data_IF_017788288927
#
_entry.id   IF_017788288927
#
_cell.length_a   1.000
_cell.length_b   1.000
_cell.length_c   1.000
_cell.angle_alpha   90.00
_cell.angle_beta   90.00
_cell.angle_gamma   90.00
#
_symmetry.space_group_name_H-M   'P 1'
#
loop_
_entity.id
_entity.type
_entity.pdbx_description
1 polymer ?
#
# COMPACT_ATOMS: atom_id res chain seq x y z
N UNK A 1 -50.14 -47.81 43.42
CA UNK A 1 -50.49 -46.81 42.62
C UNK A 1 -50.37 -45.57 42.51
N UNK A 2 -51.02 -45.05 43.43
CA UNK A 2 -50.93 -43.09 43.86
C UNK A 2 -49.31 -42.60 43.44
N UNK A 3 -48.39 -43.21 44.42
CA UNK A 3 -46.92 -42.67 44.21
C UNK A 3 -46.61 -43.00 42.79
N UNK A 4 -46.57 -43.68 42.26
CA UNK A 4 -45.95 -44.17 40.71
C UNK A 4 -46.67 -42.92 40.36
N UNK A 5 -47.81 -42.52 40.40
CA UNK A 5 -48.81 -41.56 39.37
C UNK A 5 -48.09 -40.33 39.44
N UNK A 6 -47.85 -40.20 40.97
CA UNK A 6 -46.90 -38.33 41.60
C UNK A 6 -45.79 -38.22 40.82
N UNK A 7 -44.83 -39.74 41.07
CA UNK A 7 -43.42 -39.56 40.30
C UNK A 7 -43.62 -39.11 38.89
N UNK A 8 -44.16 -39.60 37.93
CA UNK A 8 -44.34 -39.47 36.60
C UNK A 8 -45.11 -38.22 36.12
N UNK A 9 -46.27 -37.76 37.27
CA UNK A 9 -46.58 -36.40 37.16
C UNK A 9 -45.42 -35.47 37.43
N UNK A 10 -45.07 -35.39 38.87
CA UNK A 10 -43.73 -34.40 39.01
C UNK A 10 -42.57 -34.24 38.10
N UNK A 11 -42.04 -35.75 37.20
CA UNK A 11 -41.28 -35.99 35.98
C UNK A 11 -41.71 -34.77 35.02
N UNK A 12 -42.57 -34.87 34.90
CA UNK A 12 -43.60 -34.44 33.69
C UNK A 12 -43.36 -33.00 33.41
N UNK A 13 -43.54 -32.34 34.69
CA UNK A 13 -43.43 -30.94 34.68
C UNK A 13 -42.24 -30.30 34.25
N UNK A 14 -41.39 -30.78 35.67
CA UNK A 14 -40.12 -30.42 35.35
C UNK A 14 -39.45 -30.67 33.95
N UNK A 15 -39.82 -31.74 33.39
CA UNK A 15 -39.26 -32.06 32.06
C UNK A 15 -40.03 -31.36 30.80
N UNK A 16 -41.02 -30.95 30.99
CA UNK A 16 -41.84 -29.70 29.75
C UNK A 16 -41.66 -28.47 30.02
N UNK A 17 -41.56 -27.90 31.29
CA UNK A 17 -41.59 -26.71 31.50
C UNK A 17 -40.14 -26.11 32.49
N UNK A 18 -39.09 -26.90 32.50
CA UNK A 18 -37.71 -26.65 33.18
C UNK A 18 -37.81 -25.28 33.57
N UNK A 19 -38.34 -24.48 32.92
CA UNK A 19 -37.77 -22.96 33.18
C UNK A 19 -38.97 -22.85 34.37
N UNK A 20 -39.65 -23.50 34.72
CA UNK A 20 -41.18 -23.28 35.66
C UNK A 20 -40.12 -23.40 37.14
N UNK A 21 -39.28 -24.03 36.66
CA UNK A 21 -38.47 -24.54 38.14
C UNK A 21 -36.64 -23.87 38.14
N UNK A 22 -36.62 -22.75 37.48
CA UNK A 22 -35.15 -22.22 37.13
C UNK A 22 -34.20 -23.13 36.54
N UNK A 23 -34.35 -24.15 36.15
CA UNK A 23 -33.54 -25.19 35.17
C UNK A 23 -34.03 -24.68 33.91
N UNK A 24 -32.38 -24.85 33.46
CA UNK A 24 -32.66 -24.80 31.63
C UNK A 24 -32.17 -25.76 31.19
N UNK A 25 -33.02 -26.08 29.92
CA UNK A 25 -32.56 -27.94 29.30
C UNK A 25 -31.25 -28.15 28.49
N UNK A 26 -31.10 -28.90 28.34
CA UNK A 26 -29.48 -29.64 27.78
C UNK A 26 -29.58 -29.20 26.56
N UNK A 27 -30.22 -28.78 25.55
CA UNK A 27 -30.22 -28.19 24.31
C UNK A 27 -29.73 -26.85 24.46
N UNK A 28 -30.23 -25.92 25.49
CA UNK A 28 -29.99 -24.57 25.83
C UNK A 28 -28.22 -24.44 25.96
N UNK A 29 -28.49 -24.95 27.13
CA UNK A 29 -26.63 -25.21 27.84
C UNK A 29 -25.85 -25.49 26.43
N UNK A 30 -25.99 -26.81 25.71
CA UNK A 30 -25.27 -27.29 24.51
C UNK A 30 -24.91 -26.16 23.52
N UNK A 31 -26.10 -25.30 23.37
CA UNK A 31 -26.23 -23.92 22.37
C UNK A 31 -25.17 -22.57 23.08
N UNK A 32 -25.35 -23.06 24.50
CA UNK A 32 -24.14 -21.61 25.15
C UNK A 32 -22.64 -22.26 24.60
N UNK A 33 -22.55 -23.44 24.85
CA UNK A 33 -21.24 -24.02 25.02
C UNK A 33 -20.94 -23.57 23.58
N UNK A 34 -21.70 -24.68 22.46
CA UNK A 34 -20.98 -24.08 20.73
C UNK A 34 -20.77 -22.78 20.33
N UNK A 35 -21.46 -21.77 21.30
CA UNK A 35 -21.20 -20.42 21.25
C UNK A 35 -20.17 -19.85 21.81
N UNK A 36 -19.83 -20.56 22.85
CA UNK A 36 -18.67 -20.00 23.78
C UNK A 36 -17.71 -20.77 23.16
N UNK A 37 -17.55 -22.02 22.67
CA UNK A 37 -16.34 -22.28 21.33
C UNK A 37 -15.98 -22.03 20.24
N UNK A 38 -16.88 -21.23 19.90
CA UNK A 38 -16.80 -20.52 18.60
C UNK A 38 -16.16 -18.58 18.72
N UNK A 39 -15.97 -18.31 20.13
CA UNK A 39 -15.24 -17.15 20.75
C UNK A 39 -14.19 -17.36 19.97
N UNK A 40 -12.94 -15.81 19.31
CA UNK A 40 -11.76 -16.28 19.59
C UNK A 40 -11.27 -16.70 20.57
N UNK A 41 -9.79 -17.41 20.37
CA UNK A 41 -8.35 -17.30 20.96
C UNK A 41 -7.94 -15.87 21.63
N UNK A 42 -7.58 -15.71 22.43
CA UNK A 42 -6.57 -14.95 23.18
C UNK A 42 -5.49 -14.55 22.34
N UNK A 43 -4.91 -14.73 21.55
CA UNK A 43 -4.22 -15.43 20.76
C UNK A 43 -4.91 -14.90 19.27
N UNK A 44 -5.87 -15.59 18.86
CA UNK A 44 -6.62 -14.35 17.82
C UNK A 44 -6.72 -13.12 18.07
N UNK A 45 -7.35 -13.00 18.55
CA UNK A 45 -7.66 -11.47 19.42
C UNK A 45 -5.97 -10.18 19.40
N UNK A 46 -5.14 -10.80 20.34
CA UNK A 46 -3.99 -10.17 20.28
C UNK A 46 -3.50 -10.22 18.82
N UNK A 47 -3.30 -10.83 17.88
CA UNK A 47 -2.85 -11.27 16.58
C UNK A 47 -3.65 -9.83 15.60
N UNK A 48 -5.19 -9.58 16.15
CA UNK A 48 -5.71 -8.96 15.40
C UNK A 48 -5.41 -7.31 15.62
N UNK A 49 -5.16 -7.25 17.42
CA UNK A 49 -4.81 -5.93 17.77
C UNK A 49 -3.39 -5.66 17.32
N UNK A 50 -2.48 -6.53 17.51
CA UNK A 50 -1.34 -5.92 16.92
C UNK A 50 -1.05 -5.71 15.16
N UNK A 51 -2.19 -6.35 14.05
CA UNK A 51 -2.30 -6.00 12.91
C UNK A 51 -2.77 -4.42 12.91
N UNK A 52 -3.75 -4.36 13.45
CA UNK A 52 -4.43 -2.93 13.54
C UNK A 52 -3.11 -1.92 14.17
N UNK A 53 -2.83 -2.27 14.80
CA UNK A 53 -1.47 -1.28 16.03
C UNK A 53 -0.12 -1.24 15.08
N UNK A 54 -0.04 -2.32 13.99
CA UNK A 54 1.00 -1.90 12.54
C UNK A 54 0.50 -1.35 11.45
N UNK A 55 -0.61 -0.58 11.42
CA UNK A 55 -1.00 0.20 10.39
C UNK A 55 -0.62 1.31 10.47
N UNK A 56 -0.22 2.09 9.08
CA UNK A 56 0.13 3.34 8.65
C UNK A 56 -0.93 4.39 9.97
N UNK A 57 -0.19 5.48 10.54
CA UNK A 57 -1.15 6.72 10.88
C UNK A 57 -1.63 7.49 9.93
N UNK A 58 -2.55 8.39 9.95
CA UNK A 58 -3.22 9.22 8.81
C UNK A 58 -2.23 10.26 8.26
N UNK A 59 -0.91 10.58 9.40
CA UNK A 59 -0.09 11.40 9.25
C UNK A 59 0.78 10.61 8.32
N UNK A 60 1.29 9.42 8.43
CA UNK A 60 2.19 8.87 7.50
C UNK A 60 1.71 8.88 5.80
N UNK A 61 0.23 8.43 6.16
CA UNK A 61 -0.45 8.20 4.48
C UNK A 61 -0.75 9.74 3.92
N UNK A 62 -0.59 11.10 4.66
CA UNK A 62 -0.60 12.02 3.80
C UNK A 62 0.26 12.52 3.29
N UNK A 63 1.46 12.18 3.91
CA UNK A 63 2.88 12.47 3.61
C UNK A 63 3.30 11.79 2.58
N UNK A 64 2.70 10.52 2.39
CA UNK A 64 2.78 9.72 0.96
C UNK A 64 1.77 10.31 -0.19
N UNK A 65 0.64 11.01 -0.07
CA UNK A 65 -0.05 11.44 -1.06
C UNK A 65 0.74 12.42 -1.48
N UNK A 66 1.23 13.34 -0.48
CA UNK A 66 2.00 14.76 -0.83
C UNK A 66 2.88 14.81 -1.85
N UNK A 67 3.79 13.50 -1.31
CA UNK A 67 5.14 13.07 -2.50
C UNK A 67 4.33 12.44 -3.22
N UNK A 68 3.66 11.50 -3.60
CA UNK A 68 3.06 11.34 -5.17
C UNK A 68 2.00 12.55 -5.97
N UNK A 69 1.76 13.65 -5.13
CA UNK A 69 0.97 14.55 -5.97
C UNK A 69 2.46 15.60 -6.08
N UNK A 70 3.24 15.59 -6.05
CA UNK A 70 4.19 16.57 -5.83
C UNK A 70 4.61 15.82 -7.41
N UNK A 71 4.76 14.70 -7.80
CA UNK A 71 5.49 13.77 -9.36
C UNK A 71 5.24 14.35 -10.10
N UNK A 72 5.66 14.69 -11.11
CA UNK A 72 5.62 15.73 -12.64
C UNK A 72 4.26 14.55 -13.38
N UNK A 73 3.44 15.37 -14.58
CA UNK A 73 2.18 14.84 -14.85
C UNK A 73 3.12 14.18 -15.99
N UNK A 74 2.47 13.26 -16.61
CA UNK A 74 3.03 12.91 -17.91
C UNK A 74 2.29 14.19 -18.95
N UNK A 75 1.39 14.89 -19.17
CA UNK A 75 1.52 15.90 -19.82
C UNK A 75 2.76 16.60 -19.80
N UNK A 76 2.89 17.31 -18.14
CA UNK A 76 4.55 17.87 -18.07
C UNK A 76 5.45 17.24 -18.72
N UNK A 77 5.33 15.65 -18.79
CA UNK A 77 6.31 15.12 -19.45
C UNK A 77 7.14 15.16 -20.89
N UNK A 78 5.44 15.20 -21.63
CA UNK A 78 5.67 14.91 -23.02
C UNK A 78 5.39 16.08 -23.27
N UNK A 79 5.11 17.57 -22.81
CA UNK A 79 5.15 19.03 -23.30
C UNK A 79 6.89 19.06 -24.11
N UNK A 80 7.80 18.66 -23.12
CA UNK A 80 9.09 17.78 -24.50
C UNK A 80 9.02 17.17 -25.79
N UNK A 81 8.51 18.27 -26.56
CA UNK A 81 8.71 18.09 -27.87
C UNK A 81 9.58 17.49 -28.45
N UNK A 82 8.56 16.66 -29.24
CA UNK A 82 9.87 15.55 -29.76
C UNK A 82 11.47 15.69 -29.91
N UNK A 83 12.25 14.92 -29.64
CA UNK A 83 13.57 15.20 -29.81
C UNK A 83 14.05 15.63 -28.15
N UNK A 84 13.50 15.66 -27.35
CA UNK A 84 13.84 15.91 -26.11
C UNK A 84 14.34 15.31 -24.88
N UNK A 85 15.44 15.27 -24.48
CA UNK A 85 15.82 14.41 -22.98
C UNK A 85 15.44 15.18 -21.83
N UNK A 86 15.35 14.71 -20.96
CA UNK A 86 14.89 14.77 -19.22
C UNK A 86 16.00 14.84 -18.72
N UNK A 87 16.75 15.05 -17.78
CA UNK A 87 17.74 15.02 -17.50
C UNK A 87 17.80 15.04 -15.59
N UNK A 88 17.88 14.24 -15.02
CA UNK A 88 17.71 14.25 -13.47
C UNK A 88 19.58 14.51 -12.97
N UNK A 89 19.54 15.87 -12.74
CA UNK A 89 21.11 16.38 -11.71
C UNK A 89 21.58 15.16 -10.65
N UNK A 90 22.91 15.14 -10.67
CA UNK A 90 23.79 14.44 -9.73
C UNK A 90 23.24 15.03 -8.03
N UNK A 91 22.73 13.87 -7.21
CA UNK A 91 22.19 14.54 -5.98
C UNK A 91 23.30 15.23 -4.96
N UNK A 92 24.58 15.08 -5.36
CA UNK A 92 25.50 15.57 -4.62
C UNK A 92 25.99 17.51 -4.72
N UNK A 93 26.13 17.43 -6.12
CA UNK A 93 26.91 18.83 -6.32
C UNK A 93 25.13 19.32 -6.80
N UNK A 94 24.24 19.11 -7.35
CA UNK A 94 22.72 19.13 -8.03
C UNK A 94 23.12 19.71 -9.23
N UNK A 95 24.15 19.25 -10.32
CA UNK A 95 24.52 19.63 -11.63
C UNK A 95 24.06 17.86 -12.23
N UNK A 96 24.21 18.20 -13.76
CA UNK A 96 23.59 17.66 -14.83
C UNK A 96 25.48 17.73 -15.98
N UNK A 97 26.38 16.65 -15.67
CA UNK A 97 27.20 16.74 -16.39
C UNK A 97 26.63 15.47 -17.77
N UNK A 98 27.03 16.70 -19.11
CA UNK A 98 27.04 15.78 -20.20
C UNK A 98 28.29 15.71 -21.04
N UNK A 99 28.62 14.74 -21.26
CA UNK A 99 29.83 14.33 -22.42
C UNK A 99 29.19 14.17 -23.70
N UNK A 100 29.48 14.52 -24.59
CA UNK A 100 29.19 14.55 -26.33
C UNK A 100 30.21 14.47 -27.02
N UNK A 101 30.58 13.88 -27.89
CA UNK A 101 31.14 13.83 -29.39
C UNK A 101 30.15 14.43 -30.45
N UNK A 102 30.57 14.68 -31.52
CA UNK A 102 30.51 14.82 -32.50
C UNK A 102 31.24 14.00 -33.94
N UNK A 103 29.94 13.20 -34.35
CA UNK A 103 30.32 11.69 -35.10
C UNK A 103 30.15 12.33 -36.71
N UNK A 104 31.10 12.25 -37.68
CA UNK A 104 30.48 12.17 -38.93
C UNK A 104 30.29 11.15 -39.57
N UNK A 105 29.76 10.51 -40.47
CA UNK A 105 29.52 9.06 -41.57
C UNK A 105 29.18 9.27 -43.21
N UNK A 106 29.45 8.90 -43.99
CA UNK A 106 29.43 8.82 -45.15
C UNK A 106 28.28 7.02 -45.67
N UNK A 107 28.38 6.45 -44.74
CA UNK A 107 27.89 4.91 -45.21
C UNK A 107 26.76 4.66 -43.82
N UNK A 108 26.55 5.20 -42.84
CA UNK A 108 25.66 5.05 -42.12
C UNK A 108 26.02 3.71 -41.03
N UNK A 109 27.06 3.12 -41.30
CA UNK A 109 28.24 2.31 -40.73
C UNK A 109 29.10 2.87 -39.65
N UNK A 110 29.78 3.47 -40.13
CA UNK A 110 31.39 3.67 -39.33
C UNK A 110 31.04 5.33 -39.60
N UNK A 111 31.27 5.69 -38.44
CA UNK A 111 31.24 6.88 -37.73
C UNK A 111 32.64 7.31 -36.98
N UNK A 112 32.89 8.93 -37.86
CA UNK A 112 34.39 9.15 -37.20
C UNK A 112 34.02 10.52 -36.56
N UNK A 113 34.54 10.82 -35.27
CA UNK A 113 34.98 11.76 -34.49
C UNK A 113 35.41 12.76 -35.04
N UNK A 114 34.34 14.14 -34.92
CA UNK A 114 34.97 15.09 -34.88
C UNK A 114 35.40 16.09 -34.13
N UNK A 115 36.72 16.01 -33.87
CA UNK A 115 37.85 16.72 -33.02
C UNK A 115 37.56 15.55 -31.42
N UNK A 116 37.98 16.78 -30.54
CA UNK A 116 37.67 16.12 -29.24
C UNK A 116 36.00 15.59 -28.54
N UNK A 117 36.09 14.61 -27.67
CA UNK A 117 34.55 14.88 -26.36
C UNK A 117 34.53 16.41 -25.96
N UNK A 118 33.65 16.90 -26.05
CA UNK A 118 33.12 18.20 -24.99
C UNK A 118 32.45 17.60 -23.88
N UNK A 119 32.78 18.30 -22.90
CA UNK A 119 32.38 17.98 -21.58
C UNK A 119 31.30 19.71 -20.98
N UNK A 120 30.48 19.39 -20.45
CA UNK A 120 29.53 20.53 -20.02
C UNK A 120 29.24 19.96 -18.81
N UNK A 121 29.32 20.99 -17.75
CA UNK A 121 28.79 20.61 -16.38
C UNK A 121 27.82 22.12 -15.70
N UNK A 122 26.24 21.77 -16.05
CA UNK A 122 25.71 22.89 -15.65
C UNK A 122 25.23 22.88 -14.12
N UNK A 123 25.33 23.64 -13.02
CA UNK A 123 24.40 23.26 -11.71
C UNK A 123 22.86 23.86 -11.55
N UNK A 124 22.07 23.54 -11.20
CA UNK A 124 20.71 23.87 -11.20
C UNK A 124 20.74 24.89 -10.58
N UNK A 125 19.66 25.90 -10.57
CA UNK A 125 19.32 26.99 -9.80
C UNK A 125 18.59 26.92 -8.20
N UNK A 126 19.08 27.63 -7.38
CA UNK A 126 17.76 27.18 -6.58
C UNK A 126 16.37 26.62 -6.34
N UNK A 127 15.64 26.03 -6.57
CA UNK A 127 14.38 25.53 -6.53
C UNK A 127 14.09 24.89 -7.56
N UNK A 128 15.30 25.01 -8.58
CA UNK A 128 14.89 23.76 -9.85
C UNK A 128 15.29 22.60 -9.66
N UNK A 129 14.63 21.50 -10.66
CA UNK A 129 14.50 20.38 -10.09
C UNK A 129 15.31 19.11 -11.49
N UNK A 130 15.03 20.19 -12.71
CA UNK A 130 15.24 19.35 -13.73
C UNK A 130 15.69 20.27 -15.10
N UNK A 131 16.79 19.83 -15.85
CA UNK A 131 17.06 20.50 -17.18
C UNK A 131 16.10 19.99 -18.35
N UNK A 132 15.95 20.87 -19.00
CA UNK A 132 15.72 20.32 -20.42
C UNK A 132 16.32 21.27 -22.05
N UNK A 133 16.82 20.35 -22.53
CA UNK A 133 17.30 21.22 -23.99
C UNK A 133 16.42 21.30 -24.57
N UNK A 134 16.43 22.27 -25.67
CA UNK A 134 15.41 22.90 -26.54
C UNK A 134 16.21 22.92 -27.75
N UNK A 135 16.56 22.55 -28.42
CA UNK A 135 16.85 22.74 -30.00
C UNK A 135 15.88 23.58 -30.48
N UNK A 136 16.68 24.54 -31.20
CA UNK A 136 15.69 25.56 -32.21
C UNK A 136 16.17 25.47 -34.25
N UNK A 137 15.12 25.57 -34.48
CA UNK A 137 15.32 25.62 -36.71
C UNK A 137 16.24 27.08 -36.58
N UNK A 138 17.10 27.03 -36.93
CA UNK A 138 17.67 28.74 -37.39
C UNK A 138 16.98 28.38 -38.78
#
# INVERSE_FOLDING_TARGET
DAVLNARITGRGDVTRNPLDYELTTIASYNTAIKQRDARPTEVAFSSMVAQRDARPTREEYNLVVQQRDARPTLGEVKDARLGSVVLQPDREDNSVKIRFSIEETDDFRNWTPRGVTNELTMPLEAGKKFYRFALEDD
#
